data_IF_480748614251
#
_entry.id   IF_480748614251
#
_cell.length_a   1.000
_cell.length_b   1.000
_cell.length_c   1.000
_cell.angle_alpha   90.00
_cell.angle_beta   90.00
_cell.angle_gamma   90.00
#
_symmetry.space_group_name_H-M   'P 1'
#
loop_
_entity.id
_entity.type
_entity.pdbx_description
1 polymer ?
#
# COMPACT_ATOMS: atom_id res chain seq x y z
N UNK A 1 39.15 -23.30 25.65
CA UNK A 1 38.61 -22.26 24.99
C UNK A 1 36.71 -22.37 25.27
N UNK A 2 36.63 -21.41 25.96
CA UNK A 2 35.04 -21.30 26.18
C UNK A 2 34.25 -21.02 25.13
N UNK A 3 33.07 -22.00 24.70
CA UNK A 3 32.54 -20.90 22.98
C UNK A 3 31.56 -20.46 24.49
N UNK A 4 31.38 -19.31 24.29
CA UNK A 4 29.95 -18.54 24.91
C UNK A 4 29.13 -18.51 23.75
N UNK A 5 28.22 -19.36 23.63
CA UNK A 5 26.52 -19.10 23.19
C UNK A 5 26.36 -18.25 24.04
N UNK A 6 26.04 -17.01 22.67
CA UNK A 6 25.01 -16.14 23.01
C UNK A 6 23.42 -16.46 22.69
N UNK A 7 22.67 -16.16 23.37
CA UNK A 7 21.52 -16.98 23.02
C UNK A 7 20.87 -15.59 23.07
N UNK A 8 19.99 -15.71 21.92
CA UNK A 8 19.63 -14.23 21.31
C UNK A 8 17.86 -14.57 22.22
N UNK A 9 17.36 -13.86 22.81
CA UNK A 9 16.15 -14.16 23.41
C UNK A 9 15.68 -13.54 22.31
N UNK A 10 15.01 -14.45 21.40
CA UNK A 10 13.64 -13.64 20.24
C UNK A 10 12.52 -13.51 21.07
N UNK A 11 12.29 -12.32 20.79
CA UNK A 11 10.72 -11.72 21.62
C UNK A 11 9.58 -11.75 21.19
N UNK A 12 8.85 -12.66 21.79
CA UNK A 12 7.11 -12.28 21.01
C UNK A 12 7.08 -11.63 20.30
N UNK A 13 6.65 -11.45 19.12
CA UNK A 13 5.81 -10.20 18.21
C UNK A 13 5.24 -9.41 18.80
N UNK A 14 4.27 -10.09 19.44
CA UNK A 14 3.44 -8.65 20.27
C UNK A 14 3.76 -7.83 21.53
N UNK A 15 4.50 -9.20 22.64
CA UNK A 15 5.14 -8.36 23.01
C UNK A 15 6.07 -7.46 22.78
N UNK A 16 7.01 -7.27 21.53
CA UNK A 16 7.62 -6.10 21.14
C UNK A 16 6.63 -5.08 20.67
N UNK A 17 5.67 -5.20 19.91
CA UNK A 17 4.51 -4.25 19.93
C UNK A 17 4.27 -3.72 21.01
N UNK A 18 3.84 -4.56 21.98
CA UNK A 18 3.46 -3.70 23.68
C UNK A 18 4.29 -2.68 23.91
N UNK A 19 5.77 -3.06 23.58
CA UNK A 19 6.54 -2.83 24.41
C UNK A 19 7.39 -1.27 23.81
N UNK A 20 6.81 -1.23 22.55
CA UNK A 20 7.11 0.27 21.81
C UNK A 20 6.19 0.69 20.94
N UNK A 21 4.85 0.48 20.64
CA UNK A 21 3.86 1.10 20.02
C UNK A 21 2.65 1.46 20.79
N UNK A 22 2.48 0.44 22.04
CA UNK A 22 1.71 0.57 22.78
C UNK A 22 1.58 1.92 23.63
N UNK A 23 2.78 1.99 23.89
CA UNK A 23 3.20 3.65 25.05
C UNK A 23 2.54 4.72 24.23
N UNK A 24 3.06 4.96 22.76
CA UNK A 24 2.12 5.79 22.04
C UNK A 24 0.74 5.71 21.64
N UNK A 25 0.45 5.03 21.29
CA UNK A 25 -1.47 4.60 21.58
C UNK A 25 -1.88 4.92 22.68
N UNK A 26 -1.87 4.57 23.66
CA UNK A 26 -2.35 4.85 24.94
C UNK A 26 -2.25 6.50 25.19
N UNK A 27 -1.44 7.51 24.61
CA UNK A 27 -1.00 8.40 24.10
C UNK A 27 -2.54 9.22 24.11
N UNK A 28 -3.12 8.64 22.79
CA UNK A 28 -3.84 8.87 22.13
C UNK A 28 -5.67 8.16 22.50
N UNK A 29 -5.53 7.87 23.75
CA UNK A 29 -6.85 6.96 24.10
C UNK A 29 -6.91 5.45 24.14
N UNK A 30 -6.08 4.71 23.10
CA UNK A 30 -6.07 3.29 22.34
C UNK A 30 -6.14 2.70 23.95
N UNK A 31 -7.29 1.40 23.44
CA UNK A 31 -6.78 0.38 24.42
C UNK A 31 -6.65 -1.30 24.09
N UNK A 32 -5.73 -2.35 24.13
CA UNK A 32 -6.01 -3.12 23.47
C UNK A 32 -7.46 -3.92 23.90
N UNK A 33 -7.84 -4.72 22.84
CA UNK A 33 -9.01 -5.28 22.61
C UNK A 33 -9.04 -6.71 22.45
N UNK A 34 -7.87 -7.31 22.09
CA UNK A 34 -7.96 -8.36 21.50
C UNK A 34 -6.08 -8.75 21.30
N UNK A 35 -5.51 -10.06 21.58
CA UNK A 35 -3.95 -9.96 21.80
C UNK A 35 -3.97 -11.65 21.31
N UNK A 36 -3.31 -12.23 20.32
CA UNK A 36 -2.68 -13.73 20.36
C UNK A 36 -1.07 -13.52 19.76
N UNK A 37 -0.60 -14.47 19.55
CA UNK A 37 0.67 -15.15 19.50
C UNK A 37 1.51 -14.20 18.41
N UNK A 38 0.37 -13.99 17.37
CA UNK A 38 0.85 -13.02 15.85
C UNK A 38 0.49 -11.38 15.55
N UNK A 39 -0.69 -11.30 16.69
CA UNK A 39 -1.88 -10.70 16.17
C UNK A 39 -2.38 -9.57 17.61
N UNK A 40 -2.36 -8.30 17.32
CA UNK A 40 -2.68 -7.01 18.61
C UNK A 40 -3.49 -6.30 18.39
N UNK A 41 -4.77 -5.91 18.45
CA UNK A 41 -5.27 -5.22 18.12
C UNK A 41 -5.78 -4.04 19.31
N UNK A 42 -5.81 -2.73 18.90
CA UNK A 42 -6.28 -1.68 19.72
C UNK A 42 -7.16 -1.32 19.18
N UNK A 43 -8.06 -0.29 19.85
CA UNK A 43 -9.48 0.82 19.64
C UNK A 43 -9.32 1.65 20.73
N UNK A 44 -9.77 2.73 20.11
CA UNK A 44 -9.86 4.21 20.80
C UNK A 44 -11.31 4.25 20.99
N UNK A 45 -12.02 5.83 20.87
CA UNK A 45 -13.11 6.12 20.76
C UNK A 45 -13.68 6.10 19.37
N UNK A 46 -12.59 6.74 18.60
CA UNK A 46 -12.99 6.88 16.95
C UNK A 46 -12.08 6.19 16.44
N UNK A 47 -11.39 5.10 16.32
CA UNK A 47 -10.63 4.31 15.65
C UNK A 47 -10.26 3.06 16.33
N UNK A 48 -9.59 2.26 15.62
CA UNK A 48 -9.37 0.64 15.25
C UNK A 48 -7.64 0.43 14.68
N UNK A 49 -7.16 -0.21 15.33
CA UNK A 49 -5.24 -0.95 14.57
C UNK A 49 -5.53 -1.94 14.56
N UNK A 50 -4.95 -2.48 13.86
CA UNK A 50 -4.52 -3.77 13.68
C UNK A 50 -3.06 -3.94 13.49
N UNK A 51 -2.52 -4.83 14.33
CA UNK A 51 -0.43 -5.06 14.04
C UNK A 51 -0.42 -6.81 13.67
N UNK A 52 -0.72 -7.28 12.90
CA UNK A 52 -0.27 -8.45 12.35
C UNK A 52 0.99 -8.75 12.02
N UNK A 53 1.79 -10.28 12.48
CA UNK A 53 2.62 -10.72 11.34
C UNK A 53 2.03 -12.00 11.58
N UNK A 54 2.41 -12.20 10.52
CA UNK A 54 2.16 -13.39 8.91
C UNK A 54 3.21 -14.21 9.23
N UNK A 55 3.25 -15.47 10.10
CA UNK A 55 4.28 -16.34 10.36
C UNK A 55 4.49 -17.35 8.70
N UNK A 56 3.84 -17.40 7.91
CA UNK A 56 3.55 -18.22 6.60
C UNK A 56 4.52 -18.06 5.39
N UNK A 57 4.27 -16.95 5.49
CA UNK A 57 5.17 -15.48 4.64
C UNK A 57 6.11 -14.50 5.34
N UNK A 58 6.60 -14.90 6.27
CA UNK A 58 7.14 -13.91 7.65
C UNK A 58 7.15 -11.98 7.07
N UNK A 59 5.46 -11.79 6.73
CA UNK A 59 5.08 -10.62 6.35
C UNK A 59 4.75 -9.75 7.69
N UNK A 60 4.86 -8.68 7.59
CA UNK A 60 3.98 -7.50 8.77
C UNK A 60 2.88 -6.87 7.47
N UNK A 61 1.54 -6.77 8.72
CA UNK A 61 0.40 -6.05 8.31
C UNK A 61 0.24 -5.11 9.78
N UNK A 62 -0.02 -3.87 8.95
CA UNK A 62 -0.63 -2.86 10.02
C UNK A 62 -1.70 -1.71 9.63
N UNK A 63 -2.95 -1.76 10.07
CA UNK A 63 -4.53 -1.28 9.29
C UNK A 63 -4.90 -0.30 10.26
N UNK A 64 -5.13 0.82 9.90
CA UNK A 64 -5.69 2.12 10.78
C UNK A 64 -7.09 1.94 10.47
N UNK A 65 -8.18 2.49 10.78
CA UNK A 65 -9.62 3.32 10.60
C UNK A 65 -9.90 3.31 11.32
N UNK A 66 -11.48 3.40 10.87
CA UNK A 66 -12.30 3.21 11.87
C UNK A 66 -13.41 1.45 11.55
N UNK A 67 -14.36 1.66 12.64
CA UNK A 67 -15.07 0.20 12.47
C UNK A 67 -15.81 -0.25 11.38
N UNK A 68 -15.94 -1.29 10.46
CA UNK A 68 -16.03 -1.49 9.56
C UNK A 68 -14.97 -0.97 7.76
N UNK A 69 -14.17 -0.09 8.26
CA UNK A 69 -13.12 0.79 7.36
C UNK A 69 -11.80 0.72 7.74
N UNK A 70 -11.06 0.01 7.31
CA UNK A 70 -9.40 -0.02 8.53
C UNK A 70 -8.75 -0.34 6.59
N UNK A 71 -7.89 0.58 6.79
CA UNK A 71 -6.68 0.83 5.63
C UNK A 71 -5.17 0.52 6.13
N UNK A 72 -4.99 -0.60 5.28
CA UNK A 72 -3.60 -0.82 5.37
C UNK A 72 -2.48 0.09 5.26
N UNK A 73 -0.98 0.47 6.28
CA UNK A 73 -0.30 0.84 5.20
C UNK A 73 0.75 0.15 5.19
N UNK A 74 1.20 0.73 4.04
CA UNK A 74 2.77 0.32 2.92
C UNK A 74 3.87 0.93 2.46
N UNK A 75 4.35 0.78 1.97
CA UNK A 75 5.45 1.70 1.87
C UNK A 75 5.62 2.86 1.25
N UNK A 76 4.45 2.50 0.14
CA UNK A 76 3.75 3.86 -0.18
C UNK A 76 3.12 5.06 0.39
N UNK A 77 2.57 4.08 1.49
CA UNK A 77 2.04 5.57 2.38
C UNK A 77 2.69 5.73 3.12
N UNK A 78 3.78 5.70 3.41
CA UNK A 78 4.87 5.53 4.40
C UNK A 78 5.65 6.98 3.38
N UNK A 79 5.82 6.49 2.12
CA UNK A 79 6.37 7.70 1.70
C UNK A 79 5.44 9.04 1.25
N UNK A 80 4.71 8.74 0.60
CA UNK A 80 3.65 9.65 0.20
C UNK A 80 3.08 10.72 1.61
N UNK A 81 2.61 10.01 2.86
CA UNK A 81 1.73 10.94 3.85
C UNK A 81 3.06 11.01 5.04
N UNK A 82 3.96 9.85 4.91
CA UNK A 82 4.81 10.64 5.76
C UNK A 82 6.27 11.43 5.44
N UNK A 83 6.56 11.33 3.97
CA UNK A 83 7.91 12.04 3.60
C UNK A 83 8.83 10.86 4.16
N UNK A 84 8.94 9.74 4.25
CA UNK A 84 9.69 8.64 5.08
C UNK A 84 10.34 7.76 4.00
N UNK A 85 11.21 7.26 3.80
CA UNK A 85 11.77 6.25 3.05
C UNK A 85 12.13 5.13 4.11
N UNK A 86 11.63 5.31 5.22
CA UNK A 86 11.69 3.80 6.34
C UNK A 86 10.57 3.19 5.82
N UNK A 87 11.17 1.32 5.39
CA UNK A 87 10.55 0.30 5.17
C UNK A 87 9.87 -0.27 6.28
N UNK A 88 8.44 -0.49 5.76
CA UNK A 88 7.86 -1.28 6.57
C UNK A 88 7.29 -3.12 6.34
N UNK A 89 7.60 -3.08 5.03
CA UNK A 89 7.62 -4.11 4.42
C UNK A 89 8.96 -4.80 3.82
N UNK A 90 8.72 -6.04 3.61
CA UNK A 90 9.91 -6.86 3.92
C UNK A 90 10.99 -6.61 4.95
N UNK A 91 10.75 -6.13 6.00
CA UNK A 91 11.72 -6.03 7.42
C UNK A 91 11.93 -7.18 8.37
N UNK A 92 12.29 -7.47 9.12
CA UNK A 92 12.48 -8.01 10.51
C UNK A 92 11.30 -7.56 11.12
N UNK A 93 10.90 -8.04 12.41
CA UNK A 93 9.91 -7.53 13.11
C UNK A 93 10.09 -6.22 13.80
N UNK A 94 11.56 -7.02 14.45
CA UNK A 94 12.21 -5.37 15.29
C UNK A 94 12.10 -4.43 14.39
N UNK A 95 12.49 -4.64 13.37
CA UNK A 95 12.94 -3.36 12.09
C UNK A 95 11.17 -2.08 12.03
N UNK A 96 10.29 -3.23 11.48
CA UNK A 96 8.79 -3.15 11.67
C UNK A 96 8.70 -2.22 12.62
N UNK A 97 8.46 -2.58 13.59
CA UNK A 97 7.88 -1.82 15.48
C UNK A 97 8.43 -0.79 15.33
N UNK A 98 9.41 -1.18 15.30
CA UNK A 98 10.71 0.22 15.56
C UNK A 98 10.54 1.31 14.46
N UNK A 99 9.93 1.03 13.15
CA UNK A 99 9.66 2.45 12.19
C UNK A 99 8.17 2.73 12.00
N UNK A 100 7.80 1.75 12.54
CA UNK A 100 6.57 2.44 13.46
C UNK A 100 6.14 3.37 14.20
N UNK A 101 7.13 3.53 14.90
CA UNK A 101 7.17 3.67 16.44
C UNK A 101 7.64 5.24 16.09
N UNK A 102 8.74 5.52 15.28
CA UNK A 102 9.45 6.51 14.27
C UNK A 102 8.23 7.19 13.76
N UNK A 103 7.55 6.67 12.86
CA UNK A 103 6.20 7.13 12.09
C UNK A 103 5.23 7.81 12.41
N UNK A 104 4.84 7.27 13.91
CA UNK A 104 3.68 7.18 14.87
C UNK A 104 4.06 8.53 15.90
N UNK A 105 5.42 8.71 15.84
CA UNK A 105 5.66 9.96 16.74
C UNK A 105 5.97 11.15 16.16
N UNK A 106 5.74 11.31 14.31
CA UNK A 106 6.18 12.13 13.88
C UNK A 106 4.43 13.21 13.78
N UNK A 107 4.50 14.13 13.38
CA UNK A 107 3.04 15.29 13.40
C UNK A 107 1.75 14.53 12.78
N UNK A 108 2.12 13.89 11.00
CA UNK A 108 1.98 12.74 10.57
C UNK A 108 0.79 11.74 11.29
N UNK A 109 1.94 11.35 12.19
CA UNK A 109 1.25 9.86 12.70
C UNK A 109 0.50 10.56 13.98
N UNK A 110 0.34 11.31 14.50
CA UNK A 110 -0.28 12.21 15.92
C UNK A 110 -1.40 12.82 15.26
N UNK A 111 -1.55 13.13 14.13
CA UNK A 111 -2.75 13.69 12.93
C UNK A 111 -3.54 12.08 12.73
N UNK A 112 -3.00 10.93 12.63
CA UNK A 112 -3.77 9.80 12.09
C UNK A 112 -4.17 8.81 13.39
N UNK A 113 -3.44 9.11 14.12
CA UNK A 113 -3.99 8.64 15.74
C UNK A 113 -5.17 9.85 16.40
N UNK A 114 -4.90 11.01 15.83
CA UNK A 114 -6.84 11.58 16.52
C UNK A 114 -7.46 11.15 15.40
N UNK A 115 -7.56 10.60 14.94
CA UNK A 115 -8.83 10.08 13.82
C UNK A 115 -8.85 10.74 12.16
N UNK A 116 -7.53 11.66 12.10
CA UNK A 116 -7.49 12.05 10.50
C UNK A 116 -7.08 10.83 9.86
N UNK A 117 -7.64 10.12 9.22
CA UNK A 117 -7.98 9.02 7.84
C UNK A 117 -8.11 9.23 6.74
N UNK A 118 -8.63 10.34 6.46
CA UNK A 118 -8.85 10.48 5.03
C UNK A 118 -7.78 10.95 3.68
N UNK A 119 -6.49 11.06 4.00
CA UNK A 119 -5.44 11.02 3.67
C UNK A 119 -5.64 9.34 2.69
N UNK A 120 -5.71 8.34 3.84
CA UNK A 120 -5.58 6.70 3.42
C UNK A 120 -6.59 6.31 2.77
N UNK A 121 -8.13 6.81 2.99
CA UNK A 121 -8.81 6.84 2.37
C UNK A 121 -8.81 6.80 0.45
N UNK A 122 -8.31 8.34 0.51
CA UNK A 122 -8.19 8.81 -0.95
C UNK A 122 -7.12 7.87 -1.07
N UNK A 123 -5.92 7.80 -0.59
CA UNK A 123 -5.00 7.16 -1.29
C UNK A 123 -5.33 5.55 -1.88
N UNK A 124 -5.98 5.22 -1.51
CA UNK A 124 -6.38 3.44 -1.52
C UNK A 124 -7.46 3.50 -2.91
N UNK A 125 -8.80 5.00 -2.80
CA UNK A 125 -9.64 5.01 -4.01
C UNK A 125 -8.80 5.49 -5.26
N UNK A 126 -7.39 6.23 -5.07
CA UNK A 126 -6.61 6.54 -6.48
C UNK A 126 -5.86 5.80 -6.39
N UNK A 127 -5.37 4.79 -6.01
CA UNK A 127 -4.62 3.42 -5.97
C UNK A 127 -5.72 2.67 -7.00
N UNK A 128 -6.91 2.59 -6.36
CA UNK A 128 -7.96 1.65 -7.24
C UNK A 128 -7.90 2.16 -8.67
N UNK A 129 -8.52 3.46 -8.79
CA UNK A 129 -8.64 4.08 -9.88
C UNK A 129 -7.79 4.38 -10.96
N UNK A 130 -5.79 4.50 -10.12
CA UNK A 130 -5.01 4.49 -11.14
C UNK A 130 -4.96 3.01 -11.80
N UNK A 131 -4.28 1.69 -11.33
CA UNK A 131 -5.08 0.60 -11.24
C UNK A 131 -6.03 -0.13 -12.40
N UNK A 132 -7.08 0.27 -12.30
CA UNK A 132 -8.27 0.10 -13.33
C UNK A 132 -7.87 0.78 -14.42
N UNK A 133 -7.30 2.31 -14.62
CA UNK A 133 -7.02 2.89 -15.43
C UNK A 133 -6.11 2.35 -16.60
N UNK A 134 -4.61 2.03 -15.73
CA UNK A 134 -3.47 1.33 -16.16
C UNK A 134 -3.89 -0.15 -16.85
N UNK A 135 -4.77 -0.58 -16.24
CA UNK A 135 -5.38 -2.34 -16.93
C UNK A 135 -6.70 -2.16 -17.97
N UNK A 136 -7.65 -0.91 -17.96
CA UNK A 136 -8.24 -0.57 -19.81
C UNK A 136 -7.32 -0.35 -20.30
N UNK A 137 -6.26 0.92 -20.18
CA UNK A 137 -5.52 1.49 -21.36
C UNK A 137 -4.68 0.04 -21.83
N UNK A 138 -4.41 -1.14 -20.99
CA UNK A 138 -3.43 -2.22 -21.69
C UNK A 138 -4.29 -3.09 -22.24
N UNK A 139 -5.12 -3.36 -21.77
CA UNK A 139 -6.66 -4.52 -22.71
C UNK A 139 -7.16 -3.28 -24.30
N UNK A 140 -7.34 -1.80 -23.70
CA UNK A 140 -7.72 -1.24 -25.29
C UNK A 140 -6.27 -1.14 -26.55
N UNK A 141 -4.52 -1.53 -25.75
CA UNK A 141 -3.68 -0.89 -26.50
C UNK A 141 -3.57 -2.78 -27.20
N UNK A 142 -3.78 -3.97 -26.26
CA UNK A 142 -3.94 -4.99 -26.94
C UNK A 142 -4.91 -4.83 -27.94
N UNK A 143 -6.05 -4.74 -27.82
CA UNK A 143 -7.31 -4.84 -28.65
C UNK A 143 -6.85 -3.91 -29.98
N UNK A 144 -6.27 -3.00 -29.64
CA UNK A 144 -5.68 -2.42 -31.04
C UNK A 144 -5.06 -2.79 -31.80
N UNK A 145 -3.79 -3.41 -31.12
CA UNK A 145 -2.86 -4.49 -32.02
C UNK A 145 -3.39 -5.48 -32.63
N UNK A 146 -4.32 -5.90 -31.85
CA UNK A 146 -5.22 -7.53 -32.60
C UNK A 146 -6.09 -6.88 -34.26
N UNK A 147 -6.43 -5.95 -33.87
CA UNK A 147 -7.45 -5.11 -35.43
C UNK A 147 -5.80 -4.61 -35.76
N UNK A 148 -4.49 -4.03 -35.83
CA UNK A 148 -4.17 -3.97 -37.01
C UNK A 148 -3.30 -4.83 -37.56
N UNK A 149 -3.01 -6.26 -36.67
CA UNK A 149 -2.37 -7.27 -37.25
C UNK A 149 -3.38 -8.00 -38.16
N UNK A 150 -4.60 -8.02 -38.02
CA UNK A 150 -6.16 -8.34 -39.23
C UNK A 150 -6.16 -7.23 -39.91
N UNK A 151 -5.65 -6.20 -40.00
CA UNK A 151 -6.23 -4.71 -41.26
C UNK A 151 -7.14 -4.46 -41.12
N UNK A 152 -8.19 -4.17 -39.81
CA UNK A 152 -9.42 -3.63 -39.29
C UNK A 152 -8.50 -2.06 -38.83
N UNK A 153 -7.99 -1.31 -39.50
CA UNK A 153 -8.06 0.13 -39.68
C UNK A 153 -9.11 0.91 -38.64
N UNK A 154 -10.23 0.58 -38.85
CA UNK A 154 -11.15 1.43 -38.42
C UNK A 154 -11.26 1.02 -36.91
N UNK A 155 -11.38 -0.41 -36.58
CA UNK A 155 -11.25 -0.62 -35.04
C UNK A 155 -9.69 -0.21 -34.48
N UNK A 156 -8.26 0.07 -35.38
CA UNK A 156 -7.58 0.85 -34.44
C UNK A 156 -7.79 1.96 -34.30
N UNK A 157 -8.38 2.35 -34.98
CA UNK A 157 -8.09 3.82 -34.86
C UNK A 157 -9.19 4.40 -33.69
N UNK A 158 -10.17 3.85 -33.57
CA UNK A 158 -11.70 4.13 -32.57
C UNK A 158 -10.90 3.71 -31.48
N UNK A 159 -10.10 2.64 -31.12
CA UNK A 159 -9.10 2.22 -30.38
C UNK A 159 -8.31 3.21 -29.61
N UNK A 160 -7.01 3.64 -30.72
CA UNK A 160 -6.37 4.36 -29.80
C UNK A 160 -7.21 6.00 -29.77
N UNK A 161 -8.08 6.47 -30.41
CA UNK A 161 -8.85 7.83 -29.87
C UNK A 161 -9.38 8.05 -28.78
N UNK A 162 -10.10 6.50 -28.49
CA UNK A 162 -10.50 6.57 -26.94
C UNK A 162 -9.54 6.71 -25.91
N UNK A 163 -8.51 6.48 -26.34
CA UNK A 163 -7.36 6.44 -25.38
C UNK A 163 -6.62 7.71 -25.71
N UNK A 164 -6.25 8.31 -26.34
CA UNK A 164 -6.09 9.73 -26.86
C UNK A 164 -4.66 9.56 -27.36
N UNK A 165 -4.68 9.67 -28.95
CA UNK A 165 -3.24 9.47 -29.71
C UNK A 165 -1.61 9.96 -28.74
N UNK A 166 -1.87 11.31 -28.41
CA UNK A 166 -0.80 11.47 -27.91
C UNK A 166 -0.25 10.52 -26.26
N UNK A 167 -0.93 10.19 -26.08
CA UNK A 167 -1.24 9.07 -24.50
C UNK A 167 -0.68 7.46 -24.57
N UNK A 168 -0.07 6.97 -26.51
CA UNK A 168 0.04 5.83 -26.82
C UNK A 168 1.71 5.71 -27.65
N UNK A 169 2.42 4.46 -27.22
CA UNK A 169 3.93 4.49 -27.83
C UNK A 169 3.87 4.75 -28.88
N UNK A 170 5.02 5.72 -29.44
CA UNK A 170 5.21 6.04 -30.62
C UNK A 170 5.33 4.98 -31.82
N UNK A 171 5.16 3.91 -31.46
CA UNK A 171 5.04 2.99 -32.65
C UNK A 171 3.32 2.80 -33.11
N UNK A 172 2.72 3.07 -31.80
CA UNK A 172 0.59 3.01 -32.33
C UNK A 172 0.41 4.31 -32.97
N UNK A 173 1.41 5.47 -32.41
CA UNK A 173 0.97 6.67 -33.10
C UNK A 173 1.51 6.61 -34.84
N UNK A 174 2.63 5.80 -34.94
CA UNK A 174 3.06 5.98 -36.44
C UNK A 174 2.03 4.72 -37.18
N UNK A 175 1.68 3.90 -36.57
CA UNK A 175 0.51 2.84 -37.27
C UNK A 175 -0.76 3.89 -37.00
N UNK A 176 -1.13 4.70 -36.35
CA UNK A 176 -2.63 5.24 -36.44
C UNK A 176 -2.64 6.57 -37.54
N UNK A 177 -1.06 7.30 -37.94
CA UNK A 177 -0.97 8.13 -39.08
C UNK A 177 -1.42 6.71 -40.56
N UNK A 178 -0.88 5.75 -40.57
CA UNK A 178 -0.94 4.83 -41.47
C UNK A 178 -1.96 4.36 -41.81
N UNK A 179 -3.09 4.00 -40.57
CA UNK A 179 -4.39 3.52 -40.28
C UNK A 179 -5.45 4.52 -41.27
N UNK A 180 -5.18 6.23 -40.88
CA UNK A 180 -5.91 6.92 -41.12
C UNK A 180 -5.47 7.54 -42.65
N UNK A 181 -4.34 7.35 -42.95
CA UNK A 181 -4.20 6.99 -44.72
C UNK A 181 -4.89 6.17 -45.66
N UNK A 182 -4.83 5.12 -45.26
CA UNK A 182 -5.55 4.19 -45.58
C UNK A 182 -6.90 3.74 -45.96
N UNK A 183 -7.90 4.64 -44.90
CA UNK A 183 -8.90 4.91 -45.23
C UNK A 183 -9.28 6.10 -45.80
#
# INVERSE_FOLDING_TARGET
MATTIQITYTMKFTSLVKAQLFPIFQEYGFNIIRESENTIQFKSLILKINVVFNKYDKSHLIEIGKEGALYPLNNNVVKELFDSNLSIEEVTSETFVQNLSVLFKTRKGAEMLNGNVEFLKKNIIQQSEDYTSELMQKQELEAAWEAWEVGDYEVFINKIDRIGVNKVPQSYQLKYKIAKHKL
#
